data_IF_011603656255
#
_entry.id   IF_011603656255
#
_cell.length_a   1.000
_cell.length_b   1.000
_cell.length_c   1.000
_cell.angle_alpha   90.00
_cell.angle_beta   90.00
_cell.angle_gamma   90.00
#
_symmetry.space_group_name_H-M   'P 1'
#
loop_
_entity.id
_entity.type
_entity.pdbx_description
1 polymer ?
#
# COMPACT_ATOMS: atom_id res chain seq x y z
N UNK A 1 20.08 0.48 -27.85
CA UNK A 1 19.90 1.57 -27.06
C UNK A 1 18.58 0.94 -25.90
N UNK A 2 18.93 1.04 -24.81
CA UNK A 2 17.51 0.32 -24.00
C UNK A 2 17.10 1.45 -23.46
N UNK A 3 15.93 1.70 -24.43
CA UNK A 3 15.19 2.73 -23.68
C UNK A 3 14.13 2.13 -23.12
N UNK A 4 13.44 2.69 -21.75
CA UNK A 4 12.21 2.04 -21.10
C UNK A 4 11.71 0.96 -20.95
N UNK A 5 11.61 0.12 -19.41
CA UNK A 5 10.89 -0.61 -18.95
C UNK A 5 10.75 -0.74 -17.81
N UNK A 6 11.29 -0.21 -17.15
CA UNK A 6 11.53 0.06 -15.00
C UNK A 6 11.20 2.09 -15.06
N UNK A 7 11.34 2.48 -15.94
CA UNK A 7 11.49 3.80 -14.85
C UNK A 7 9.59 4.24 -14.72
N UNK A 8 9.20 4.32 -13.94
CA UNK A 8 7.97 4.77 -13.31
C UNK A 8 7.72 6.33 -14.77
N UNK A 9 7.27 6.83 -14.84
CA UNK A 9 7.04 7.89 -15.43
C UNK A 9 7.60 8.63 -14.68
N UNK A 10 7.59 9.67 -15.17
CA UNK A 10 8.53 10.96 -14.46
C UNK A 10 7.40 11.63 -13.83
N UNK A 11 7.80 12.22 -12.08
CA UNK A 11 6.56 12.47 -11.28
C UNK A 11 6.60 13.58 -12.14
N UNK A 12 5.91 14.81 -12.67
CA UNK A 12 5.66 16.28 -12.27
C UNK A 12 6.17 17.04 -11.34
N UNK A 13 6.94 17.86 -11.71
CA UNK A 13 7.00 18.99 -10.76
C UNK A 13 6.03 19.71 -9.89
N UNK A 14 5.13 19.74 -10.80
CA UNK A 14 3.47 20.10 -9.77
C UNK A 14 2.69 18.92 -9.14
N UNK A 15 3.31 17.70 -8.72
CA UNK A 15 3.34 16.79 -8.09
C UNK A 15 4.24 16.72 -6.68
N UNK A 16 5.21 16.81 -7.47
CA UNK A 16 6.12 17.38 -6.37
C UNK A 16 6.08 17.83 -5.18
N UNK A 17 5.47 19.26 -5.56
CA UNK A 17 5.02 20.69 -5.01
C UNK A 17 3.62 20.35 -3.82
N UNK A 18 2.91 19.69 -4.60
CA UNK A 18 1.41 19.08 -3.79
C UNK A 18 2.31 18.33 -2.74
N UNK A 19 3.01 17.55 -3.10
CA UNK A 19 3.54 16.19 -1.77
C UNK A 19 4.49 17.22 -1.21
N UNK A 20 4.95 18.21 -1.27
CA UNK A 20 5.91 18.66 -0.43
C UNK A 20 5.08 19.91 0.44
N UNK A 21 3.91 20.15 0.17
CA UNK A 21 3.05 20.80 0.76
C UNK A 21 1.97 20.07 1.82
N UNK A 22 1.86 18.62 1.60
CA UNK A 22 1.36 17.42 2.17
C UNK A 22 2.11 17.31 3.08
N UNK A 23 3.19 17.38 2.75
CA UNK A 23 4.16 16.38 4.30
C UNK A 23 4.34 17.70 4.94
N UNK A 24 4.62 19.26 4.95
CA UNK A 24 4.35 20.04 5.65
C UNK A 24 3.59 20.14 6.65
N UNK A 25 2.45 20.39 6.00
CA UNK A 25 1.17 20.33 6.61
C UNK A 25 1.12 19.10 7.93
N UNK A 26 1.18 17.71 7.13
CA UNK A 26 0.96 16.75 8.05
C UNK A 26 1.79 16.03 9.26
N UNK A 27 3.26 15.91 8.66
CA UNK A 27 4.42 15.59 9.65
C UNK A 27 4.28 16.09 10.48
N UNK A 28 4.63 14.82 11.99
CA UNK A 28 4.79 15.65 12.66
C UNK A 28 3.46 15.76 13.93
N UNK A 29 2.19 15.90 13.44
CA UNK A 29 0.92 15.94 13.57
C UNK A 29 0.54 14.82 14.79
N UNK A 30 -0.02 14.86 15.68
CA UNK A 30 -0.22 14.55 17.10
C UNK A 30 -1.55 14.79 17.58
N UNK A 31 -2.43 13.86 18.46
CA UNK A 31 -3.31 14.05 19.14
C UNK A 31 -4.73 14.11 18.79
N UNK A 32 -6.22 14.27 18.97
CA UNK A 32 -7.41 14.23 18.84
C UNK A 32 -8.35 15.07 18.55
N UNK A 33 -7.59 16.60 19.21
CA UNK A 33 -8.56 17.74 18.52
C UNK A 33 -8.84 18.48 17.25
N UNK A 34 -7.75 18.25 16.25
CA UNK A 34 -7.84 18.14 15.12
C UNK A 34 -7.76 16.93 13.40
N UNK A 35 -7.52 15.88 13.68
CA UNK A 35 -7.06 15.26 12.58
C UNK A 35 -7.62 14.12 12.79
N UNK A 36 -8.76 13.86 11.45
CA UNK A 36 -9.52 13.00 11.22
C UNK A 36 -8.59 12.38 10.15
N UNK A 37 -8.98 10.83 10.11
CA UNK A 37 -7.93 10.07 9.18
C UNK A 37 -7.92 10.20 7.32
N UNK A 38 -9.99 10.74 7.13
CA UNK A 38 -10.55 10.84 6.04
C UNK A 38 -10.06 12.00 5.05
N UNK A 39 -9.79 13.66 5.86
CA UNK A 39 -8.97 14.69 5.41
C UNK A 39 -7.51 14.49 5.04
N UNK A 40 -6.72 13.79 6.16
CA UNK A 40 -5.46 13.37 5.91
C UNK A 40 -5.62 12.37 4.61
N UNK A 41 -6.41 11.36 4.62
CA UNK A 41 -6.34 10.19 3.03
C UNK A 41 -6.63 10.97 1.69
N UNK A 42 -7.61 11.88 2.26
CA UNK A 42 -8.28 12.89 1.09
C UNK A 42 -7.37 13.34 0.42
N UNK A 43 -5.98 14.21 1.53
CA UNK A 43 -5.31 15.30 0.90
C UNK A 43 -4.08 14.31 0.51
N UNK A 44 -3.57 13.06 0.79
CA UNK A 44 -2.82 12.60 0.37
C UNK A 44 -2.61 12.14 -1.05
N UNK A 45 -4.55 11.55 -1.47
CA UNK A 45 -4.91 11.81 -3.18
C UNK A 45 -4.32 11.49 -3.69
N UNK A 46 -5.15 13.86 -3.23
CA UNK A 46 -4.97 14.84 -4.46
C UNK A 46 -3.31 14.77 -4.22
N UNK A 47 -2.55 14.97 -3.42
CA UNK A 47 -1.12 15.36 -3.59
C UNK A 47 -0.81 14.16 -4.83
N UNK A 48 -0.64 12.79 -4.80
CA UNK A 48 0.10 12.08 -5.28
C UNK A 48 -1.52 11.96 -6.64
N UNK A 49 -2.28 12.93 -7.28
CA UNK A 49 -2.69 12.67 -8.43
C UNK A 49 -3.14 11.74 -8.68
N UNK A 50 -4.28 10.70 -7.06
CA UNK A 50 -5.03 9.67 -7.60
C UNK A 50 -6.49 10.23 -6.97
N UNK A 51 -7.63 9.37 -7.91
CA UNK A 51 -9.01 9.91 -7.28
C UNK A 51 -8.63 9.15 -5.32
N UNK A 52 -9.66 9.54 -4.87
CA UNK A 52 -10.42 9.76 -2.86
C UNK A 52 -10.74 8.79 -3.21
N UNK A 53 -11.41 7.78 -2.02
CA UNK A 53 -12.45 7.22 -1.76
C UNK A 53 -13.72 7.77 -2.37
N UNK A 54 -14.38 6.78 -2.93
CA UNK A 54 -15.96 7.99 -3.13
C UNK A 54 -16.97 8.33 -2.53
N UNK A 55 -17.76 8.86 -2.50
CA UNK A 55 -19.03 9.31 -1.87
C UNK A 55 -20.13 8.29 -2.44
N UNK A 56 -20.24 7.30 -1.58
CA UNK A 56 -21.38 6.52 -1.75
C UNK A 56 -22.31 6.60 -3.11
N UNK A 57 -21.83 6.27 -4.33
CA UNK A 57 -22.79 6.39 -5.73
C UNK A 57 -22.30 4.86 -6.07
N UNK A 58 -22.98 4.35 -7.22
CA UNK A 58 -22.49 2.99 -7.81
C UNK A 58 -21.29 2.58 -7.86
N UNK A 59 -21.00 1.64 -7.19
CA UNK A 59 -19.78 1.10 -7.25
C UNK A 59 -19.08 1.62 -5.83
N UNK A 60 -19.52 1.64 -4.82
CA UNK A 60 -18.77 2.73 -3.57
C UNK A 60 -18.57 1.86 -2.86
N UNK A 61 -18.86 0.28 -2.71
CA UNK A 61 -18.20 -0.74 -2.26
C UNK A 61 -17.07 -1.18 -2.47
N UNK A 62 -16.12 -0.72 -3.40
CA UNK A 62 -15.31 -1.18 -4.54
C UNK A 62 -13.94 0.18 -4.06
N UNK A 63 -14.29 1.11 -3.53
CA UNK A 63 -13.54 1.87 -2.99
C UNK A 63 -13.88 3.02 -2.44
N UNK A 64 -13.72 3.02 -0.59
CA UNK A 64 -14.25 3.83 0.10
C UNK A 64 -13.87 3.75 1.51
N UNK A 65 -14.23 4.92 1.92
CA UNK A 65 -14.27 5.01 3.38
C UNK A 65 -14.77 4.38 4.77
N UNK A 66 -14.62 4.00 5.59
CA UNK A 66 -15.12 2.48 6.81
C UNK A 66 -16.19 1.78 5.92
N UNK A 67 -15.26 0.65 4.87
CA UNK A 67 -15.93 -0.32 4.46
C UNK A 67 -16.44 -1.33 5.62
N UNK A 68 -17.61 -1.55 5.74
CA UNK A 68 -18.04 -2.92 6.25
C UNK A 68 -17.46 -4.39 6.16
N UNK A 69 -17.12 -4.88 7.05
CA UNK A 69 -16.90 -5.99 7.13
C UNK A 69 -17.00 -6.99 8.18
N UNK A 70 -17.68 -8.25 7.54
CA UNK A 70 -18.53 -9.04 8.70
C UNK A 70 -17.30 -9.72 8.84
N UNK A 71 -16.96 -10.10 10.45
CA UNK A 71 -15.40 -11.10 10.92
C UNK A 71 -16.51 -12.32 11.13
N UNK A 72 -15.98 -13.46 10.87
CA UNK A 72 -16.18 -15.00 11.89
C UNK A 72 -15.67 -14.94 12.73
N UNK A 73 -15.49 -14.76 14.33
CA UNK A 73 -14.69 -15.02 15.26
C UNK A 73 -14.77 -16.66 15.87
N UNK A 74 -13.78 -17.50 16.11
CA UNK A 74 -13.75 -18.31 16.85
C UNK A 74 -15.04 -18.56 18.12
N UNK A 75 -15.59 -19.58 17.76
CA UNK A 75 -16.63 -19.92 18.59
C UNK A 75 -18.33 -19.46 17.60
N UNK A 76 -17.99 -19.34 16.42
CA UNK A 76 -19.04 -19.04 15.62
C UNK A 76 -19.99 -17.10 15.60
N UNK A 77 -19.73 -16.83 16.92
CA UNK A 77 -19.85 -15.11 16.79
C UNK A 77 -19.39 -14.27 16.14
N UNK A 78 -20.56 -13.77 15.23
CA UNK A 78 -20.08 -12.47 14.16
C UNK A 78 -19.60 -11.51 14.62
N UNK A 79 -18.67 -10.57 14.10
CA UNK A 79 -18.66 -8.90 14.42
C UNK A 79 -18.29 -8.34 13.31
N UNK A 80 -19.04 -6.81 13.30
CA UNK A 80 -18.99 -5.99 11.77
C UNK A 80 -17.78 -5.56 12.50
N UNK A 81 -16.90 -5.17 11.69
CA UNK A 81 -15.59 -4.05 11.69
C UNK A 81 -15.75 -3.16 10.61
N UNK A 82 -15.16 -2.24 10.26
CA UNK A 82 -15.23 -1.22 9.48
C UNK A 82 -13.50 -0.84 8.99
N UNK A 83 -13.38 -1.27 7.77
CA UNK A 83 -11.63 -0.72 6.98
C UNK A 83 -11.63 0.50 7.14
N UNK A 84 -11.06 1.09 7.43
CA UNK A 84 -10.75 2.74 7.10
C UNK A 84 -10.41 3.48 5.88
N UNK A 85 -9.79 2.91 5.17
CA UNK A 85 -9.87 2.87 3.44
C UNK A 85 -9.29 1.81 2.87
N UNK A 86 -10.59 1.37 2.01
CA UNK A 86 -10.55 0.22 1.39
C UNK A 86 -10.60 0.70 -0.20
N UNK A 87 -10.01 -0.21 -0.85
CA UNK A 87 -9.76 0.11 -2.16
C UNK A 87 -9.68 -1.48 -3.09
N UNK A 88 -10.57 -2.22 -3.57
CA UNK A 88 -10.59 -3.76 -3.67
C UNK A 88 -9.59 -4.04 -5.15
N UNK A 89 -8.72 -4.78 -5.16
CA UNK A 89 -8.06 -5.21 -5.96
C UNK A 89 -6.60 -5.09 -5.50
N UNK A 90 -6.36 -3.91 -4.75
CA UNK A 90 -5.80 -2.79 -3.98
C UNK A 90 -5.04 -2.85 -2.94
N UNK A 91 -5.78 -2.42 -1.96
CA UNK A 91 -5.57 -2.45 -0.45
C UNK A 91 -6.30 -2.56 0.88
N UNK A 92 -6.24 -2.88 1.98
CA UNK A 92 -6.43 -2.55 3.03
C UNK A 92 -5.77 -1.41 3.71
N UNK A 93 -6.40 -0.52 4.70
CA UNK A 93 -5.49 0.05 5.35
C UNK A 93 -6.48 0.62 6.80
N UNK A 94 -5.76 0.42 7.88
CA UNK A 94 -6.21 1.02 9.00
C UNK A 94 -5.39 2.20 9.38
N UNK A 95 -6.04 2.68 9.84
CA UNK A 95 -5.28 4.04 10.36
C UNK A 95 -5.19 4.07 11.91
N UNK A 96 -4.54 4.91 12.24
CA UNK A 96 -3.66 5.22 13.95
C UNK A 96 -3.72 6.62 14.45
N UNK A 97 -3.79 6.81 15.52
CA UNK A 97 -3.36 8.26 15.49
C UNK A 97 -2.39 8.30 17.08
N UNK A 98 -1.18 8.05 16.59
CA UNK A 98 -0.14 8.22 17.81
C UNK A 98 -0.44 8.86 18.97
N UNK A 99 -0.97 9.63 19.69
CA UNK A 99 -1.30 10.82 20.82
C UNK A 99 -0.19 10.64 21.78
N UNK A 100 0.19 12.08 22.42
CA UNK A 100 1.27 12.34 23.40
C UNK A 100 1.38 11.25 24.40
N UNK A 101 0.43 11.12 24.98
CA UNK A 101 0.38 10.26 26.35
C UNK A 101 0.49 8.74 26.42
N UNK A 102 -0.47 7.98 26.00
CA UNK A 102 -0.54 6.21 25.97
C UNK A 102 -0.10 5.71 25.02
N UNK A 103 0.70 6.07 23.93
CA UNK A 103 1.42 5.19 22.79
C UNK A 103 1.98 6.33 21.56
N UNK A 104 3.18 6.91 22.82
CA UNK A 104 3.77 8.08 22.06
C UNK A 104 5.42 7.20 21.14
N UNK A 105 4.49 7.90 20.01
CA UNK A 105 6.47 7.20 18.60
C UNK A 105 6.85 7.06 19.38
N UNK A 106 7.66 6.27 18.92
CA UNK A 106 8.80 5.12 19.51
C UNK A 106 8.91 4.53 20.50
N UNK A 107 7.98 4.37 21.28
CA UNK A 107 7.92 3.97 22.53
C UNK A 107 7.73 2.30 22.00
N UNK A 108 7.82 1.36 22.66
CA UNK A 108 7.49 -0.10 22.97
C UNK A 108 5.45 -0.40 23.27
N UNK A 109 5.19 0.48 23.82
CA UNK A 109 3.71 0.69 23.34
C UNK A 109 3.11 1.45 22.31
N UNK A 110 3.84 2.41 21.41
CA UNK A 110 3.75 2.54 20.37
C UNK A 110 3.60 1.29 19.34
N UNK A 111 4.46 0.81 19.25
CA UNK A 111 4.87 -0.43 18.77
C UNK A 111 3.84 -1.51 19.02
N UNK A 112 3.31 -1.80 19.95
CA UNK A 112 2.47 -2.63 20.35
C UNK A 112 0.97 -2.22 19.75
N UNK A 113 0.69 -1.09 19.76
CA UNK A 113 -0.45 -0.64 19.16
C UNK A 113 -0.99 -0.56 17.77
N UNK A 114 0.44 -0.17 16.91
CA UNK A 114 0.73 -0.83 15.39
C UNK A 114 0.59 -2.14 15.21
N UNK A 115 1.10 -2.68 15.93
CA UNK A 115 1.19 -4.22 15.79
C UNK A 115 -0.36 -4.53 15.81
N UNK A 116 -1.42 -4.19 16.52
CA UNK A 116 -2.90 -4.47 17.08
C UNK A 116 -3.23 -3.84 15.74
N UNK A 117 -2.97 -2.87 15.14
CA UNK A 117 -3.70 -2.29 13.76
C UNK A 117 -3.34 -2.94 12.76
N UNK A 118 -2.20 -3.98 12.52
CA UNK A 118 -1.41 -4.58 11.74
C UNK A 118 -2.51 -6.16 11.93
N UNK A 119 -2.80 -6.43 12.81
CA UNK A 119 -3.62 -7.95 12.98
C UNK A 119 -4.96 -7.63 12.98
N UNK A 120 -5.41 -6.25 13.00
CA UNK A 120 -7.01 -5.77 12.77
C UNK A 120 -7.06 -5.88 11.29
N UNK A 121 -5.84 -5.26 10.07
CA UNK A 121 -6.08 -5.78 8.98
C UNK A 121 -6.06 -6.42 8.46
N UNK A 122 -4.90 -7.41 8.65
CA UNK A 122 -4.79 -9.00 8.07
C UNK A 122 -6.51 -9.65 8.04
N UNK A 123 -6.90 -9.01 9.70
CA UNK A 123 -8.49 -9.78 9.99
C UNK A 123 -9.58 -9.57 9.62
N UNK A 124 -9.44 -7.93 8.36
CA UNK A 124 -10.29 -7.33 7.66
C UNK A 124 -9.56 -8.27 6.36
N UNK A 125 -8.43 -8.29 6.12
CA UNK A 125 -8.27 -8.55 4.54
C UNK A 125 -8.90 -10.05 4.61
N UNK A 126 -8.59 -10.88 5.57
CA UNK A 126 -9.28 -12.51 5.59
C UNK A 126 -10.60 -11.94 5.46
N UNK A 127 -11.34 -11.58 5.85
CA UNK A 127 -12.76 -11.74 5.18
C UNK A 127 -13.71 -11.44 4.13
N UNK A 128 -12.59 -10.44 3.36
CA UNK A 128 -12.81 -9.92 2.09
C UNK A 128 -13.11 -11.08 1.15
N UNK A 129 -14.20 -11.08 0.02
CA UNK A 129 -13.85 -12.30 -0.80
C UNK A 129 -12.95 -12.39 -1.66
N UNK A 130 -11.91 -11.21 -2.38
CA UNK A 130 -10.80 -11.25 -2.54
C UNK A 130 -9.53 -11.22 -1.82
N UNK A 131 -8.15 -11.34 -1.74
CA UNK A 131 -7.16 -11.28 -1.14
C UNK A 131 -6.46 -9.90 -1.49
N UNK A 132 -6.23 -8.83 -0.79
CA UNK A 132 -5.37 -7.48 -1.51
C UNK A 132 -4.20 -7.57 -1.70
N UNK A 133 -3.71 -7.51 -2.73
CA UNK A 133 -2.11 -7.22 -2.62
C UNK A 133 -1.74 -6.28 -1.56
N UNK A 134 -2.13 -5.86 -1.33
CA UNK A 134 -1.49 -4.52 -0.14
C UNK A 134 -1.81 -4.76 1.10
N UNK A 135 -1.32 -4.77 2.43
CA UNK A 135 -1.88 -4.58 3.72
C UNK A 135 -1.81 -3.74 4.34
N UNK A 136 -1.96 -2.48 4.92
CA UNK A 136 -1.52 -1.29 5.22
C UNK A 136 -2.50 -0.82 6.68
N UNK A 137 -0.57 -0.14 7.11
CA UNK A 137 -1.29 0.61 8.66
C UNK A 137 -1.03 2.18 8.48
N UNK A 138 -1.25 3.03 9.16
CA UNK A 138 -0.77 4.45 8.70
C UNK A 138 -0.74 4.83 10.38
N UNK A 139 -0.20 5.58 11.06
CA UNK A 139 -0.14 6.25 12.17
C UNK A 139 0.04 7.97 11.56
N UNK A 140 -0.98 8.95 11.25
CA UNK A 140 -1.20 9.63 10.83
C UNK A 140 -0.47 11.21 11.64
N UNK A 141 0.35 11.43 10.53
CA UNK A 141 2.04 12.13 10.46
C UNK A 141 2.82 11.82 11.22
N UNK A 142 2.97 10.29 11.19
CA UNK A 142 4.31 9.75 11.72
C UNK A 142 4.52 8.96 10.39
N UNK A 143 4.21 7.58 10.22
CA UNK A 143 4.75 6.85 8.91
C UNK A 143 2.98 5.81 8.57
N UNK A 144 3.55 5.41 7.27
CA UNK A 144 3.13 4.51 6.91
C UNK A 144 4.12 2.70 6.81
N UNK A 145 2.88 1.57 7.41
CA UNK A 145 3.73 0.83 7.56
C UNK A 145 2.61 -0.06 6.20
N UNK A 146 3.64 -0.80 5.47
CA UNK A 146 3.04 -1.36 4.28
C UNK A 146 3.63 -2.91 3.99
N UNK A 147 2.67 -3.69 3.92
CA UNK A 147 2.74 -5.25 3.67
C UNK A 147 2.61 -5.59 2.46
N UNK A 148 3.10 -6.37 1.55
CA UNK A 148 3.02 -6.85 0.18
C UNK A 148 2.83 -8.35 0.20
N UNK A 149 1.59 -9.02 -0.35
CA UNK A 149 1.07 -10.12 -0.33
C UNK A 149 0.26 -10.45 -1.72
N UNK A 150 0.88 -11.02 -2.69
CA UNK A 150 0.09 -11.05 -3.99
C UNK A 150 0.23 -12.68 -4.36
N UNK A 151 0.17 -13.47 -3.78
CA UNK A 151 -0.45 -14.56 -3.62
C UNK A 151 -1.91 -14.76 -3.34
N UNK A 152 -2.82 -15.80 -4.16
CA UNK A 152 -4.11 -15.43 -3.55
C UNK A 152 -4.09 -16.34 -2.35
N UNK A 153 -3.43 -17.15 -2.23
CA UNK A 153 -3.39 -17.78 -1.35
C UNK A 153 -2.96 -17.28 0.62
N UNK A 154 -4.04 -18.01 1.38
CA UNK A 154 -3.90 -17.58 2.82
C UNK A 154 -3.33 -18.56 3.92
N UNK A 155 -2.53 -19.27 3.11
CA UNK A 155 -1.56 -20.13 3.95
C UNK A 155 -0.76 -19.45 4.92
N UNK A 156 -0.54 -20.00 6.18
CA UNK A 156 -0.30 -19.31 7.23
C UNK A 156 -1.08 -18.74 8.22
N UNK A 157 -0.44 -17.72 9.15
CA UNK A 157 -0.80 -17.30 9.84
C UNK A 157 -0.73 -15.30 9.06
N UNK A 158 -0.25 -15.37 8.80
CA UNK A 158 -0.52 -13.64 7.68
C UNK A 158 -0.09 -13.93 5.66
N UNK A 159 -0.76 -14.83 5.70
CA UNK A 159 -0.10 -15.46 4.41
C UNK A 159 0.72 -15.16 4.06
N UNK A 160 1.25 -14.74 3.01
CA UNK A 160 2.53 -13.97 1.93
C UNK A 160 2.33 -12.65 2.50
N UNK A 161 2.22 -12.02 3.30
CA UNK A 161 2.12 -10.81 3.16
C UNK A 161 3.04 -10.41 4.96
N UNK A 162 3.75 -11.74 5.40
CA UNK A 162 4.84 -11.97 6.07
C UNK A 162 4.09 -11.40 7.49
N UNK A 163 5.16 -11.69 8.66
CA UNK A 163 4.92 -10.59 9.82
C UNK A 163 5.06 -9.34 10.22
N UNK A 164 4.66 -8.98 11.44
CA UNK A 164 4.79 -7.10 11.80
C UNK A 164 5.98 -6.78 11.19
N UNK A 165 7.39 -7.60 11.05
CA UNK A 165 8.66 -6.87 11.07
C UNK A 165 8.71 -7.02 9.55
N UNK A 166 7.64 -7.63 8.90
CA UNK A 166 7.58 -7.76 7.63
C UNK A 166 7.64 -6.42 6.60
N UNK A 167 7.09 -5.78 7.58
CA UNK A 167 6.64 -4.27 6.75
C UNK A 167 7.26 -3.61 6.10
N UNK A 168 7.36 -2.77 5.20
CA UNK A 168 7.69 -1.36 4.13
C UNK A 168 7.76 -0.41 5.35
N UNK A 169 8.45 0.31 5.76
CA UNK A 169 8.01 1.68 6.86
C UNK A 169 8.33 2.92 5.49
N UNK A 170 7.44 3.30 5.87
CA UNK A 170 7.65 4.80 4.89
C UNK A 170 6.79 6.20 5.68
N UNK A 171 7.80 7.00 6.25
CA UNK A 171 7.78 8.26 7.42
C UNK A 171 7.17 9.11 6.23
N UNK A 172 6.08 9.90 6.76
CA UNK A 172 5.84 11.18 5.91
C UNK A 172 6.48 12.29 5.22
N UNK A 173 7.68 12.05 5.52
CA UNK A 173 8.65 12.79 5.42
C UNK A 173 9.56 12.50 4.06
N UNK A 174 9.08 11.07 4.18
CA UNK A 174 9.79 10.27 2.78
C UNK A 174 8.56 10.49 1.52
N UNK A 175 7.55 10.76 1.94
CA UNK A 175 6.41 11.12 0.58
C UNK A 175 6.99 12.01 -0.41
N UNK A 176 7.55 12.94 -0.12
CA UNK A 176 8.76 13.73 -0.71
C UNK A 176 9.23 12.81 -2.25
N UNK A 177 9.54 11.69 -2.01
CA UNK A 177 10.94 10.91 -2.75
C UNK A 177 10.16 10.80 -4.08
N UNK A 178 10.51 11.13 -4.70
CA UNK A 178 9.34 11.06 -6.33
C UNK A 178 9.42 9.35 -6.59
N UNK A 179 10.45 8.42 -6.15
CA UNK A 179 10.60 6.46 -5.85
C UNK A 179 9.25 5.98 -5.22
N UNK A 180 9.45 6.88 -3.82
CA UNK A 180 7.79 7.12 -2.83
C UNK A 180 6.25 7.16 -3.56
N UNK A 181 6.41 8.15 -4.39
CA UNK A 181 5.10 8.69 -4.93
C UNK A 181 4.68 7.75 -5.66
N UNK A 182 5.43 7.43 -6.94
CA UNK A 182 5.46 6.15 -7.74
C UNK A 182 4.80 5.33 -7.19
N UNK A 183 5.45 4.46 -6.07
CA UNK A 183 5.36 3.31 -5.12
C UNK A 183 3.75 3.29 -4.83
N UNK A 184 3.27 4.62 -4.43
CA UNK A 184 1.83 5.04 -3.79
C UNK A 184 1.15 5.16 -5.29
N UNK A 185 1.38 5.93 -6.09
CA UNK A 185 0.48 5.46 -7.02
C UNK A 185 0.46 4.17 -8.01
N UNK A 186 1.42 3.42 -8.04
CA UNK A 186 1.04 1.88 -8.27
C UNK A 186 0.24 0.92 -7.27
N UNK A 187 0.09 1.43 -5.84
CA UNK A 187 -1.20 0.80 -4.75
C UNK A 187 -1.91 1.17 -5.60
N UNK A 188 -2.37 2.23 -5.31
CA UNK A 188 -3.95 2.65 -5.66
C UNK A 188 -4.52 2.31 -7.04
N UNK A 189 -3.12 2.05 -8.61
CA UNK A 189 -3.92 2.11 -9.86
C UNK A 189 -3.45 0.67 -10.12
N UNK A 190 -2.11 0.46 -10.11
CA UNK A 190 -2.06 -0.69 -10.76
C UNK A 190 -0.79 -1.91 -10.03
N UNK A 191 -1.72 -1.99 -8.78
CA UNK A 191 -0.38 -3.16 -7.93
C UNK A 191 0.16 -4.16 -8.28
N UNK A 192 -0.09 -4.65 -9.11
CA UNK A 192 0.28 -5.73 -10.14
C UNK A 192 1.50 -5.56 -10.46
N UNK A 193 1.96 -4.05 -10.82
CA UNK A 193 3.28 -3.38 -11.08
C UNK A 193 4.38 -3.42 -10.22
N UNK A 194 4.08 -4.21 -8.84
CA UNK A 194 5.11 -4.50 -7.66
C UNK A 194 4.90 -5.45 -7.26
N UNK A 195 4.34 -6.48 -8.13
CA UNK A 195 4.15 -8.47 -8.07
C UNK A 195 5.71 -8.58 -8.36
N UNK A 196 6.29 -9.09 -7.70
CA UNK A 196 7.99 -9.81 -7.85
C UNK A 196 7.53 -10.88 -9.15
N UNK A 197 6.88 -11.72 -8.79
CA UNK A 197 6.73 -12.67 -9.66
C UNK A 197 6.88 -11.82 -11.44
N UNK A 198 5.68 -10.92 -11.34
CA UNK A 198 5.86 -10.43 -12.59
C UNK A 198 6.56 -9.77 -13.34
N UNK A 199 7.31 -8.89 -12.22
CA UNK A 199 8.70 -8.64 -12.53
C UNK A 199 9.79 -9.19 -13.11
N UNK A 200 9.98 -10.65 -12.17
CA UNK A 200 10.78 -11.25 -12.51
C UNK A 200 10.77 -12.05 -13.93
N UNK A 201 9.16 -12.69 -14.03
CA UNK A 201 9.02 -13.47 -15.40
C UNK A 201 9.35 -12.19 -16.65
N UNK A 202 8.99 -11.13 -16.37
CA UNK A 202 10.12 -10.10 -17.41
C UNK A 202 10.62 -9.65 -17.93
N UNK A 203 11.99 -9.84 -16.58
CA UNK A 203 13.52 -9.61 -16.55
C UNK A 203 13.78 -10.53 -17.21
N UNK A 204 13.25 -12.13 -16.75
CA UNK A 204 14.05 -12.98 -17.13
C UNK A 204 13.18 -13.48 -18.75
N UNK A 205 12.26 -12.69 -19.28
CA UNK A 205 11.50 -13.05 -20.98
C UNK A 205 12.68 -11.43 -21.74
N UNK A 206 13.14 -10.20 -20.54
CA UNK A 206 13.95 -9.65 -21.58
C UNK A 206 15.47 -10.02 -21.50
N UNK A 207 15.75 -10.79 -20.57
CA UNK A 207 17.38 -11.49 -21.12
C UNK A 207 17.32 -12.19 -21.55
N UNK A 208 16.24 -13.24 -22.59
CA UNK A 208 16.38 -13.95 -23.16
C UNK A 208 16.31 -13.55 -24.65
N UNK A 209 15.42 -12.41 -24.96
CA UNK A 209 15.52 -11.65 -26.14
C UNK A 209 17.22 -11.22 -26.79
N UNK A 210 17.47 -10.69 -26.27
CA UNK A 210 18.94 -10.92 -26.90
C UNK A 210 20.34 -12.11 -27.09
N UNK A 211 19.76 -12.63 -25.64
CA UNK A 211 20.35 -14.04 -25.97
C UNK A 211 20.08 -15.00 -27.60
N UNK A 212 18.16 -14.85 -27.67
CA UNK A 212 17.91 -15.67 -28.87
C UNK A 212 18.21 -14.97 -30.14
N UNK A 213 18.39 -13.64 -30.01
CA UNK A 213 18.95 -13.13 -31.13
C UNK A 213 20.34 -13.81 -31.35
N UNK A 214 21.16 -13.37 -30.84
CA UNK A 214 22.69 -13.84 -31.10
C UNK A 214 22.81 -15.56 -31.22
N UNK A 215 22.00 -16.33 -30.43
CA UNK A 215 21.98 -17.82 -31.36
C UNK A 215 21.44 -18.01 -32.38
N UNK A 216 20.81 -17.37 -33.11
CA UNK A 216 20.28 -17.13 -34.45
C UNK A 216 21.24 -16.65 -35.25
N UNK A 217 22.16 -15.48 -34.70
CA UNK A 217 23.31 -14.91 -35.57
C UNK A 217 24.51 -15.93 -35.96
N UNK A 218 24.79 -16.19 -34.68
CA UNK A 218 25.48 -17.44 -34.99
C UNK A 218 25.45 -18.84 -35.67
N UNK A 219 24.27 -19.19 -35.34
CA UNK A 219 23.78 -20.72 -36.50
C UNK A 219 23.66 -20.12 -37.49
N UNK A 220 23.24 -18.67 -38.48
CA UNK A 220 23.43 -18.20 -39.45
C UNK A 220 24.99 -18.23 -39.88
N UNK A 221 26.26 -17.89 -38.85
CA UNK A 221 27.61 -17.41 -39.66
C UNK A 221 28.16 -19.18 -39.38
N UNK A 222 27.96 -20.06 -38.99
CA UNK A 222 28.27 -21.09 -38.58
C UNK A 222 27.34 -22.87 -39.66
N UNK A 223 26.56 -22.24 -40.11
CA UNK A 223 25.70 -23.29 -41.39
C UNK A 223 25.87 -22.63 -42.80
#
# INVERSE_FOLDING_TARGET
>A
MSDYLFDPAPISADTLDRVAQFVEKWQGRTGSEEANFQPFFSELCAAIGVEPPGLKTDGADEYCYEKPVKMVLPGGRAKTGKIDAFKRGCFVLEAKMAGASANKRGTASHRKYMKLAFNQAIDYARALPEKPPFVMTCDVGGDFSIWQGFSESWVGTFADYGDYESRRRVPIADLAKPETIAFFVDIFENPQNRNPERISALVTREAAEPLAVLARQLEAQHG
#
